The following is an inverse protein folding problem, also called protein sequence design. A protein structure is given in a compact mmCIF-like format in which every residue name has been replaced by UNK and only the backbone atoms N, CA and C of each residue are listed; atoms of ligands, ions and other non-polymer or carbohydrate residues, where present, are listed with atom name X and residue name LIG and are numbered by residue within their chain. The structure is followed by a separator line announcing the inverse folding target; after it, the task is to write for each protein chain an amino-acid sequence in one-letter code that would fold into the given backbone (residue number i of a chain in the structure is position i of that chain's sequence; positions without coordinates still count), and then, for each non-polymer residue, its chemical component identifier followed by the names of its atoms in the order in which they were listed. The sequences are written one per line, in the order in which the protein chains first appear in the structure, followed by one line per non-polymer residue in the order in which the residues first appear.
data_IF_675867644032
#
_entry.id   IF_675867644032
#
_cell.length_a   1.000
_cell.length_b   1.000
_cell.length_c   1.000
_cell.angle_alpha   90.00
_cell.angle_beta   90.00
_cell.angle_gamma   90.00
#
_symmetry.space_group_name_H-M   'P 1'
#
loop_
_entity.id
_entity.type
_entity.pdbx_description
1 polymer ?
#
# COMPACT_ATOMS: atom_id res chain seq x y z
N UNK A 1 -12.50 -13.57 -9.13
CA UNK A 1 -11.49 -13.81 -9.02
C UNK A 1 -10.22 -14.24 -8.39
N UNK A 2 -9.48 -14.74 -8.43
CA UNK A 2 -8.63 -15.47 -7.56
C UNK A 2 -8.00 -14.71 -6.11
N UNK A 3 -7.65 -14.92 -5.67
CA UNK A 3 -7.22 -14.50 -4.38
C UNK A 3 -5.73 -14.21 -4.24
N UNK A 4 -4.80 -15.04 -4.79
CA UNK A 4 -3.55 -15.60 -5.64
C UNK A 4 -3.29 -14.54 -6.83
N UNK A 5 -4.03 -14.12 -7.36
CA UNK A 5 -4.23 -13.46 -8.74
C UNK A 5 -4.05 -11.89 -7.50
N UNK A 6 -5.38 -11.35 -6.91
CA UNK A 6 -4.66 -10.21 -6.35
C UNK A 6 -3.69 -10.25 -5.41
N UNK A 7 -3.19 -11.22 -4.75
CA UNK A 7 -2.02 -11.26 -3.97
C UNK A 7 -0.43 -10.77 -4.86
N UNK A 8 -0.71 -11.35 -5.60
CA UNK A 8 0.49 -11.08 -6.90
C UNK A 8 0.36 -9.25 -7.20
N UNK A 9 -0.69 -9.13 -7.73
CA UNK A 9 -1.29 -7.80 -8.31
C UNK A 9 -1.08 -6.31 -6.99
N UNK A 10 -0.81 -7.21 -5.62
CA UNK A 10 -0.83 -6.18 -4.72
C UNK A 10 0.98 -6.03 -3.94
N UNK A 11 0.92 -6.98 -4.46
CA UNK A 11 2.80 -7.15 -4.13
C UNK A 11 3.76 -6.28 -5.71
N UNK A 12 2.94 -6.30 -6.86
CA UNK A 12 3.33 -5.53 -7.98
C UNK A 12 3.57 -4.18 -7.91
N UNK A 13 1.96 -3.58 -7.48
CA UNK A 13 2.02 -2.49 -7.11
C UNK A 13 2.58 -2.33 -6.08
N UNK A 14 2.71 -2.53 -4.78
CA UNK A 14 3.85 -2.34 -3.54
C UNK A 14 5.18 -1.82 -4.02
N UNK A 15 5.82 -2.92 -5.14
CA UNK A 15 7.21 -2.94 -5.29
C UNK A 15 7.12 -1.59 -6.39
N UNK A 16 6.09 -1.48 -7.29
CA UNK A 16 6.34 -0.26 -7.78
C UNK A 16 6.13 0.99 -7.36
N UNK A 17 5.49 1.49 -5.82
CA UNK A 17 5.34 1.94 -5.09
C UNK A 17 6.71 2.66 -4.79
N UNK A 18 7.73 2.13 -4.15
CA UNK A 18 8.72 1.81 -3.47
C UNK A 18 10.07 1.91 -4.69
N UNK A 19 9.60 1.34 -5.49
CA UNK A 19 10.95 1.12 -6.62
C UNK A 19 10.81 1.74 -7.27
N UNK A 20 11.65 3.24 -7.86
CA UNK A 20 11.51 4.04 -9.48
C UNK A 20 11.63 3.14 -10.29
N UNK A 21 12.12 2.25 -10.25
CA UNK A 21 12.73 0.91 -11.61
C UNK A 21 11.58 -0.43 -11.49
N UNK A 22 9.95 0.28 -11.92
CA UNK A 22 9.84 -0.75 -12.34
C UNK A 22 10.29 -1.55 -13.59
N UNK A 23 11.42 -2.10 -13.68
CA UNK A 23 11.91 -2.68 -14.80
C UNK A 23 10.33 -4.09 -15.13
N UNK A 24 10.01 -4.50 -16.23
CA UNK A 24 9.29 -5.60 -16.36
C UNK A 24 9.84 -7.17 -16.12
N UNK A 25 9.46 -6.87 -14.45
CA UNK A 25 9.59 -8.48 -14.51
C UNK A 25 9.24 -9.00 -15.45
N UNK A 26 10.21 -9.64 -16.31
CA UNK A 26 9.61 -10.54 -17.24
C UNK A 26 8.63 -12.01 -16.68
N UNK A 27 7.68 -11.92 -16.82
CA UNK A 27 6.65 -13.21 -16.79
C UNK A 27 5.94 -13.19 -17.64
N UNK A 28 6.25 -12.90 -19.26
CA UNK A 28 5.72 -13.38 -20.48
C UNK A 28 4.53 -14.94 -20.46
N UNK A 29 3.81 -14.07 -19.32
CA UNK A 29 2.19 -15.22 -19.37
C UNK A 29 1.80 -15.03 -21.16
N UNK A 30 2.11 -15.96 -21.59
CA UNK A 30 1.55 -16.24 -23.13
C UNK A 30 0.00 -16.29 -22.88
N UNK A 31 -1.09 -15.08 -22.55
CA UNK A 31 -2.69 -14.72 -22.73
C UNK A 31 -2.22 -13.35 -22.13
N UNK A 32 -2.87 -12.81 -23.46
CA UNK A 32 -3.54 -11.03 -23.48
C UNK A 32 -4.13 -10.14 -22.48
N UNK A 33 -3.35 -10.17 -21.17
CA UNK A 33 -3.81 -9.59 -20.13
C UNK A 33 -3.18 -9.14 -18.86
N UNK A 34 -1.91 -8.76 -19.86
CA UNK A 34 -0.86 -8.18 -18.97
C UNK A 34 -0.80 -7.09 -18.08
N UNK A 35 -1.44 -7.73 -16.48
CA UNK A 35 -1.62 -6.45 -15.64
C UNK A 35 -0.64 -5.27 -15.49
N UNK A 36 -0.34 -3.91 -16.13
CA UNK A 36 0.23 -3.24 -15.34
C UNK A 36 0.35 -2.36 -13.81
N UNK A 37 1.30 -2.73 -12.84
CA UNK A 37 0.86 -2.21 -11.94
C UNK A 37 1.36 -0.08 -11.75
N UNK A 38 2.07 0.09 -13.18
CA UNK A 38 2.99 1.26 -13.09
C UNK A 38 1.79 2.45 -12.82
N UNK A 39 0.80 2.39 -13.62
CA UNK A 39 -0.45 3.77 -13.32
C UNK A 39 -1.24 3.66 -12.34
N UNK A 40 -1.12 2.62 -11.93
CA UNK A 40 -1.68 2.48 -10.10
C UNK A 40 -0.74 3.10 -8.97
N UNK A 41 0.66 2.68 -9.08
CA UNK A 41 1.07 3.13 -8.28
C UNK A 41 1.48 4.82 -8.17
N UNK A 42 1.46 5.28 -10.03
CA UNK A 42 1.48 6.55 -9.85
C UNK A 42 0.55 7.21 -9.12
N UNK A 43 -0.87 6.42 -9.54
CA UNK A 43 -2.27 7.48 -8.61
C UNK A 43 -2.03 7.15 -7.27
N UNK A 44 -1.44 6.39 -6.73
CA UNK A 44 -1.07 5.76 -5.18
C UNK A 44 0.01 7.34 -4.49
N UNK A 45 0.68 7.04 -5.43
CA UNK A 45 1.68 8.08 -5.13
C UNK A 45 1.44 9.36 -5.26
N UNK A 46 0.68 10.16 -5.75
CA UNK A 46 0.06 11.50 -5.92
C UNK A 46 -0.66 11.52 -4.71
N UNK A 47 -1.22 10.61 -4.38
CA UNK A 47 -2.02 11.12 -3.41
C UNK A 47 -1.40 11.25 -1.69
N UNK A 48 0.02 10.45 -2.31
CA UNK A 48 0.49 9.99 -0.75
C UNK A 48 1.43 11.73 -0.65
N UNK A 49 1.72 12.66 -1.43
CA UNK A 49 2.11 13.67 -1.24
C UNK A 49 1.58 14.72 -0.71
N UNK A 50 0.21 14.78 -0.52
CA UNK A 50 -0.63 15.47 0.06
C UNK A 50 -0.61 15.12 1.71
N UNK A 51 -0.32 14.43 2.61
CA UNK A 51 -0.36 13.79 3.95
C UNK A 51 1.08 13.87 4.55
N UNK A 52 1.82 14.89 4.53
CA UNK A 52 3.18 14.60 4.72
C UNK A 52 3.45 15.82 6.94
N UNK A 53 2.32 16.56 6.58
CA UNK A 53 2.84 17.11 7.84
C UNK A 53 1.57 16.95 9.17
N UNK A 54 1.67 15.26 9.41
CA UNK A 54 1.08 15.26 10.74
C UNK A 54 1.35 14.25 12.11
N UNK A 55 1.43 14.99 12.98
CA UNK A 55 2.46 14.09 14.10
C UNK A 55 1.86 13.15 14.51
N UNK A 56 0.91 12.42 14.11
CA UNK A 56 0.71 10.68 13.66
C UNK A 56 1.67 9.59 13.02
N UNK A 57 1.64 10.56 12.10
CA UNK A 57 2.87 9.61 11.23
C UNK A 57 4.23 9.65 11.85
N UNK A 58 4.69 10.69 12.86
CA UNK A 58 6.26 10.57 13.38
C UNK A 58 6.04 9.49 14.78
N UNK A 59 4.50 9.65 15.07
CA UNK A 59 4.60 8.60 16.12
C UNK A 59 4.88 7.08 15.33
N UNK A 60 3.70 6.75 14.47
CA UNK A 60 4.24 6.06 13.73
C UNK A 60 5.37 5.53 12.96
N UNK A 61 5.89 6.11 12.72
CA UNK A 61 7.36 6.16 12.43
C UNK A 61 8.33 5.04 13.50
N UNK A 62 8.29 6.34 14.49
CA UNK A 62 8.50 5.71 16.14
C UNK A 62 8.53 4.10 16.58
N UNK A 63 6.72 3.81 16.11
CA UNK A 63 6.62 2.89 16.67
C UNK A 63 7.24 1.77 15.86
N UNK A 64 7.04 1.90 14.61
CA UNK A 64 7.82 0.51 13.69
C UNK A 64 9.24 0.76 13.40
N UNK A 65 9.85 1.70 14.33
CA UNK A 65 11.20 1.44 14.43
C UNK A 65 12.03 0.61 15.38
N UNK A 66 11.06 0.96 16.54
CA UNK A 66 10.82 -0.12 17.79
C UNK A 66 10.61 -1.58 17.31
N UNK A 67 9.23 -1.85 16.85
CA UNK A 67 9.10 -2.91 16.07
C UNK A 67 10.22 -3.53 15.49
N UNK A 68 11.31 -3.09 14.51
CA UNK A 68 11.98 -3.59 13.70
C UNK A 68 12.85 -5.16 14.26
N UNK A 69 13.07 -5.53 15.03
CA UNK A 69 13.60 -6.26 15.59
C UNK A 69 12.31 -7.90 15.53
N UNK A 70 10.77 -7.96 15.40
CA UNK A 70 9.88 -8.69 15.10
C UNK A 70 9.14 -8.07 13.84
N UNK A 71 8.95 -9.44 12.86
CA UNK A 71 8.08 -8.99 11.96
C UNK A 71 6.83 -8.74 12.23
N UNK A 72 6.19 -9.92 13.03
CA UNK A 72 5.13 -9.30 13.52
C UNK A 72 4.75 -8.53 14.45
N UNK A 73 5.25 -7.69 14.90
CA UNK A 73 5.23 -6.34 15.59
C UNK A 73 4.83 -5.46 14.89
N UNK A 74 6.10 -5.51 13.51
CA UNK A 74 6.08 -4.33 12.54
C UNK A 74 4.59 -4.65 11.40
N UNK A 75 4.69 -5.44 11.61
CA UNK A 75 3.10 -5.66 10.40
C UNK A 75 1.71 -5.31 11.90
N UNK A 76 2.00 -5.57 12.81
CA UNK A 76 1.26 -5.02 13.80
C UNK A 76 0.94 -3.52 14.14
N UNK A 77 1.98 -2.98 14.12
CA UNK A 77 2.82 -1.63 14.59
C UNK A 77 2.01 -0.92 13.34
N UNK A 78 2.37 -1.32 11.95
CA UNK A 78 1.96 -0.74 10.69
C UNK A 78 0.15 -0.65 10.83
N UNK A 79 -0.08 -1.82 10.93
CA UNK A 79 -1.94 -1.75 10.88
C UNK A 79 -2.56 -0.79 11.78
N UNK A 80 -1.86 -0.88 13.26
CA UNK A 80 -2.53 0.19 14.02
C UNK A 80 -1.54 1.19 13.78
N UNK A 81 -0.76 1.80 13.11
CA UNK A 81 -0.60 3.09 12.52
C UNK A 81 -1.26 4.10 11.49
N UNK A 82 -1.97 2.37 10.46
CA UNK A 82 -2.59 3.06 9.30
C UNK A 82 -4.21 3.27 10.38
N UNK A 83 -4.30 2.13 10.98
CA UNK A 83 -5.67 2.58 11.60
C UNK A 83 -5.85 4.21 12.75
N UNK A 84 -4.71 4.91 12.91
CA UNK A 84 -4.72 5.76 13.79
C UNK A 84 -4.75 6.96 12.41
N UNK A 85 -4.03 6.67 11.25
CA UNK A 85 -3.79 7.95 10.32
C UNK A 85 -4.81 7.71 9.27
N UNK A 86 -5.89 6.96 9.41
CA UNK A 86 -6.60 6.76 8.52
C UNK A 86 -7.57 8.26 9.10
N UNK A 87 -8.08 8.80 8.24
CA UNK A 87 -9.22 10.29 8.49
C UNK A 87 -10.40 9.41 8.71
N UNK A 88 -11.66 10.04 9.34
CA UNK A 88 -13.06 9.60 9.59
C UNK A 88 -13.52 9.79 8.14
N UNK A 89 -14.17 8.52 8.07
CA UNK A 89 -15.16 8.07 6.98
C UNK A 89 -15.73 9.63 6.53
N UNK A 90 -15.33 9.93 5.25
CA UNK A 90 -16.21 10.96 3.83
C UNK A 90 -17.06 10.11 3.43
N UNK A 91 -17.70 10.90 3.13
CA UNK A 91 -19.27 10.51 2.46
C UNK A 91 -18.96 9.79 0.99
N UNK A 92 -18.04 10.49 0.52
CA UNK A 92 -17.64 10.27 -1.11
C UNK A 92 -16.38 9.35 -1.49
N UNK A 93 -15.59 8.32 -0.05
CA UNK A 93 -14.49 7.44 -0.56
C UNK A 93 -15.30 6.24 0.45
N UNK A 94 -15.15 4.94 0.06
CA UNK A 94 -15.26 3.05 0.40
C UNK A 94 -13.85 3.85 1.92
N UNK A 95 -14.68 2.74 2.78
CA UNK A 95 -13.54 2.95 4.20
C UNK A 95 -12.02 2.12 3.37
N UNK A 96 -12.42 0.93 2.31
CA UNK A 96 -11.31 0.22 1.85
C UNK A 96 -10.52 1.30 1.43
N UNK A 97 -10.91 2.00 0.39
CA UNK A 97 -9.94 3.02 -0.45
C UNK A 97 -9.53 4.20 0.40
N UNK A 98 -9.84 4.47 2.26
CA UNK A 98 -9.25 5.37 3.05
C UNK A 98 -8.21 4.37 3.29
N UNK A 99 -8.55 3.02 3.87
CA UNK A 99 -7.13 2.13 4.04
C UNK A 99 -6.09 2.26 3.25
N UNK A 100 -6.15 2.19 2.18
CA UNK A 100 -5.38 2.27 0.65
C UNK A 100 -4.74 3.27 0.97
N UNK A 101 -5.41 4.29 0.59
CA UNK A 101 -4.73 5.84 0.86
C UNK A 101 -3.65 5.94 2.14
N UNK A 102 -4.58 5.85 3.33
CA UNK A 102 -3.31 5.48 4.42
C UNK A 102 -2.37 4.98 4.56
N UNK A 103 -2.83 4.00 4.30
CA UNK A 103 -1.42 2.90 4.17
C UNK A 103 -0.31 3.10 3.33
N UNK A 104 -0.61 3.55 1.92
CA UNK A 104 0.36 3.93 0.87
C UNK A 104 1.04 5.18 1.88
N UNK A 105 0.24 6.29 2.37
CA UNK A 105 0.87 7.66 2.54
C UNK A 105 1.49 7.34 3.63
N UNK A 106 1.57 6.35 4.78
CA UNK A 106 2.12 5.84 5.21
C UNK A 106 3.31 5.70 5.47
N UNK A 107 3.37 3.95 4.33
CA UNK A 107 4.34 3.37 3.76
C UNK A 107 5.50 4.52 3.24
N UNK A 108 4.80 5.24 2.16
CA UNK A 108 5.85 6.05 1.78
C UNK A 108 6.44 7.13 2.46
N UNK A 109 5.91 7.55 3.59
CA UNK A 109 6.38 8.44 4.60
C UNK A 109 7.95 7.91 5.32
N UNK A 110 7.20 6.48 5.92
CA UNK A 110 8.18 6.28 6.90
C UNK A 110 9.06 5.37 5.91
N UNK A 111 9.19 5.09 4.87
CA UNK A 111 10.44 4.90 3.83
C UNK A 111 11.09 6.11 3.56
N UNK A 112 10.98 7.16 3.79
CA UNK A 112 11.23 8.59 3.04
C UNK A 112 12.31 8.87 4.37
N UNK A 113 11.42 8.63 5.59
CA UNK A 113 12.69 9.07 6.76
C UNK A 113 13.41 7.33 7.41
N UNK A 114 13.26 6.23 6.89
CA UNK A 114 13.98 4.94 7.45
C UNK A 114 13.79 4.52 5.91
N UNK A 115 14.74 4.59 5.17
CA UNK A 115 14.95 3.77 3.70
C UNK A 115 15.56 3.03 3.77
N UNK A 116 16.33 2.65 4.69
CA UNK A 116 17.12 1.10 4.73
C UNK A 116 16.19 0.05 5.52
N UNK A 117 14.95 0.15 5.53
CA UNK A 117 13.61 -0.40 6.28
C UNK A 117 12.54 -0.85 5.45
N UNK A 118 12.68 -0.48 4.12
CA UNK A 118 12.47 -0.47 3.07
C UNK A 118 11.81 -2.00 2.37
N UNK A 119 12.46 -2.63 2.52
CA UNK A 119 11.87 -4.43 2.54
C UNK A 119 11.05 -4.44 3.33
N UNK A 120 10.67 -4.25 4.98
CA UNK A 120 10.34 -4.65 5.55
C UNK A 120 8.87 -3.56 5.46
N UNK A 121 9.03 -2.47 5.51
CA UNK A 121 7.94 -1.44 4.92
C UNK A 121 6.97 -2.68 3.81
N UNK A 122 7.81 -2.39 2.56
CA UNK A 122 6.69 -2.76 1.50
C UNK A 122 6.36 -4.72 2.10
N UNK A 123 6.85 -5.14 2.77
CA UNK A 123 6.31 -6.18 3.43
C UNK A 123 4.90 -6.15 4.54
N UNK A 124 5.28 -5.41 5.67
CA UNK A 124 4.05 -4.87 6.39
C UNK A 124 3.07 -4.66 5.67
N UNK A 125 3.10 -3.67 4.65
CA UNK A 125 2.00 -3.19 3.55
C UNK A 125 1.52 -4.13 2.67
N UNK A 126 2.39 -4.79 2.07
CA UNK A 126 1.69 -5.92 1.70
C UNK A 126 0.93 -6.58 2.65
N UNK A 127 1.05 -7.15 3.41
CA UNK A 127 0.52 -7.81 4.45
C UNK A 127 -0.83 -7.21 4.85
N UNK A 128 -0.89 -5.81 4.64
CA UNK A 128 -2.11 -5.41 5.16
C UNK A 128 -3.09 -5.09 4.44
N UNK A 129 -2.45 -4.46 3.11
CA UNK A 129 -3.38 -4.90 1.76
C UNK A 129 -4.11 -6.02 1.46
N UNK A 130 -3.40 -7.64 1.17
CA UNK A 130 -4.18 -8.35 1.20
C UNK A 130 -5.17 -8.45 2.18
N UNK A 131 -5.16 -8.33 3.82
CA UNK A 131 -5.96 -9.01 4.78
C UNK A 131 -6.53 -8.25 4.74
N UNK A 132 -6.53 -6.88 4.64
CA UNK A 132 -7.65 -5.30 4.70
C UNK A 132 -8.50 -5.16 3.40
N UNK A 133 -7.96 -5.29 2.55
CA UNK A 133 -8.42 -4.53 1.12
C UNK A 133 -8.19 -5.82 0.06
N UNK A 134 -7.58 -6.80 0.24
CA UNK A 134 -7.81 -8.17 -0.29
C UNK A 134 -9.35 -8.00 -1.17
N UNK A 135 -10.24 -8.54 -0.25
CA UNK A 135 -11.45 -8.95 -1.04
C UNK A 135 -11.88 -8.00 -1.47
N UNK A 136 -11.78 -6.52 -0.89
CA UNK A 136 -12.61 -5.53 -1.79
C UNK A 136 -12.05 -5.47 -3.43
N UNK A 137 -10.57 -5.86 -3.17
CA UNK A 137 -9.59 -5.60 -4.84
C UNK A 137 -10.67 -6.23 -5.26
N UNK A 138 -10.79 -7.50 -5.00
CA UNK A 138 -10.95 -8.97 -5.48
C UNK A 138 -12.53 -8.91 -6.17
N UNK A 139 -13.21 -8.12 -5.56
CA UNK A 139 -14.84 -7.91 -6.02
C UNK A 139 -14.70 -6.67 -6.90
N UNK A 140 -13.95 -5.72 -6.82
CA UNK A 140 -13.66 -4.96 -8.21
C UNK A 140 -13.15 -5.59 -9.50
N UNK A 141 -12.55 -6.59 -9.40
CA UNK A 141 -12.11 -7.35 -10.38
C UNK A 141 -10.52 -6.90 -10.62
N UNK A 142 -9.96 -6.60 -9.61
CA UNK A 142 -8.38 -6.45 -9.32
C UNK A 142 -8.16 -5.28 -9.29
N UNK A 143 -6.95 -5.13 -9.34
CA UNK A 143 -6.16 -3.65 -8.76
C UNK A 143 -6.79 -2.29 -10.18
N UNK A 144 -6.60 -2.92 -11.86
CA UNK A 144 -6.86 -2.32 -12.82
C UNK A 144 -8.38 -1.94 -12.48
N UNK A 145 -9.11 -2.39 -12.11
CA UNK A 145 -10.96 -1.84 -12.07
C UNK A 145 -10.80 -0.92 -10.92
N UNK A 146 -9.92 -0.83 -9.58
CA UNK A 146 -10.09 0.01 -8.53
C UNK A 146 -9.91 1.47 -9.04
N UNK A 147 -11.09 2.25 -8.85
CA UNK A 147 -11.12 3.64 -9.08
C UNK A 147 -10.61 4.54 -7.84
N UNK A 148 -9.31 4.59 -8.43
CA UNK A 148 -8.42 5.77 -7.32
C UNK A 148 -8.59 7.12 -7.71
N UNK A 149 -9.69 7.54 -7.24
CA UNK A 149 -10.26 8.82 -7.35
C UNK A 149 -9.30 10.10 -6.56
N UNK A 150 -8.92 11.06 -6.90
CA UNK A 150 -7.88 12.06 -6.76
C UNK A 150 -8.99 13.18 -6.29
N UNK A 151 -10.03 13.28 -5.46
CA UNK A 151 -10.96 14.45 -5.08
C UNK A 151 -9.81 15.82 -4.15
#
# INVERSE_FOLDING_TARGET
MDEQRVAKQTSEVVRCLFEDVCQPCCIETDSGDSFDPVPIANKLKEISDQLVEDTEFQKALLEFKKAQHEQKAMDAAFSQAVDRVCPPLSAEVTPEMQLIKAAVSLGLYINSQAPKLNREIQRAMNSFLNLRVGQFVAQQGGWDAVEIDHE
#
